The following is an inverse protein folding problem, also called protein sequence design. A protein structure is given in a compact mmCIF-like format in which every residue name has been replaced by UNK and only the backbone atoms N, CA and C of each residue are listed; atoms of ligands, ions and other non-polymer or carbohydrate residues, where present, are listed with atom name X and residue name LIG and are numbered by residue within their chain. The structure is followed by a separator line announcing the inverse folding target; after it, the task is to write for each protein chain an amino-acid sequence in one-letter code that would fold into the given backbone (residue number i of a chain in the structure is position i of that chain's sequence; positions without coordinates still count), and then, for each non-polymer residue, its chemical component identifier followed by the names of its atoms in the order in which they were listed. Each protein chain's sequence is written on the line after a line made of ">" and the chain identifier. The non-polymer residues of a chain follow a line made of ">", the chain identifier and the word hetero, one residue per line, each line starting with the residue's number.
data_IF_827903045347
#
_entry.id   IF_827903045347
#
_cell.length_a   1.000
_cell.length_b   1.000
_cell.length_c   1.000
_cell.angle_alpha   90.00
_cell.angle_beta   90.00
_cell.angle_gamma   90.00
#
_symmetry.space_group_name_H-M   'P 1'
#
loop_
_entity.id
_entity.type
_entity.pdbx_description
1 polymer ?
#
# COMPACT_ATOMS: atom_id res chain seq x y z
N UNK A 1 11.77 -11.11 20.91
CA UNK A 1 10.16 -10.05 20.42
C UNK A 1 9.76 -11.05 19.04
N UNK A 2 8.34 -11.73 19.10
CA UNK A 2 8.27 -12.90 18.04
C UNK A 2 7.18 -12.31 17.10
N UNK A 3 7.71 -12.80 15.88
CA UNK A 3 8.08 -12.43 14.57
C UNK A 3 6.52 -12.82 14.21
N UNK A 4 5.91 -12.16 13.35
CA UNK A 4 4.39 -12.02 12.81
C UNK A 4 4.46 -12.18 11.41
N UNK A 5 4.31 -13.54 10.87
CA UNK A 5 4.43 -13.44 9.31
C UNK A 5 3.30 -13.68 8.89
N UNK A 6 2.92 -12.89 7.90
CA UNK A 6 1.73 -12.98 6.85
C UNK A 6 2.07 -13.70 5.89
N UNK A 7 1.36 -15.01 5.77
CA UNK A 7 1.50 -15.46 4.05
C UNK A 7 -0.20 -16.16 3.33
N UNK A 8 -0.04 -15.47 2.30
CA UNK A 8 -0.54 -15.46 0.46
C UNK A 8 -0.93 -15.31 -0.32
N UNK A 9 -1.54 -15.87 -1.36
CA UNK A 9 -1.32 -16.10 -2.59
C UNK A 9 -1.10 -14.73 -3.38
N UNK A 10 -1.61 -13.67 -3.15
CA UNK A 10 -1.28 -12.19 -3.81
C UNK A 10 -1.03 -11.24 -3.25
N UNK A 11 0.23 -10.79 -3.70
CA UNK A 11 1.45 -9.92 -2.96
C UNK A 11 0.29 -8.63 -2.76
N UNK A 12 -1.06 -7.86 -3.64
CA UNK A 12 -1.62 -6.78 -3.90
C UNK A 12 -2.24 -7.13 -1.85
N UNK A 13 -2.67 -8.18 -1.47
CA UNK A 13 -3.09 -8.62 -0.15
C UNK A 13 -2.58 -8.69 1.06
N UNK A 14 -1.22 -8.76 0.25
CA UNK A 14 0.00 -8.86 1.48
C UNK A 14 0.33 -7.35 2.15
N UNK A 15 0.52 -6.87 1.49
CA UNK A 15 0.23 -5.30 1.05
C UNK A 15 -0.28 -4.56 1.69
N UNK A 16 -1.52 -4.47 1.77
CA UNK A 16 -2.64 -3.97 2.24
C UNK A 16 -2.65 -4.78 4.18
N UNK A 17 -2.36 -5.45 4.39
CA UNK A 17 -2.76 -6.41 5.54
C UNK A 17 -1.63 -5.52 6.40
N UNK A 18 -0.57 -6.03 5.17
CA UNK A 18 1.08 -5.87 6.31
C UNK A 18 0.77 -4.07 6.48
N UNK A 19 0.29 -3.32 5.51
CA UNK A 19 0.11 -1.77 6.15
C UNK A 19 -0.89 -1.73 7.43
N UNK A 20 -1.88 -2.10 7.19
CA UNK A 20 -3.28 -2.19 8.27
C UNK A 20 -2.55 -2.87 9.87
N UNK A 21 -2.06 -3.79 9.88
CA UNK A 21 -0.87 -4.32 10.90
C UNK A 21 -0.27 -3.34 11.54
N UNK A 22 0.74 -2.87 10.54
CA UNK A 22 1.81 -1.59 10.77
C UNK A 22 0.94 -0.69 11.40
N UNK A 23 -0.30 -0.18 11.17
CA UNK A 23 -1.05 1.13 11.34
C UNK A 23 -1.75 0.70 13.07
N UNK A 24 -1.56 -0.66 13.21
CA UNK A 24 -2.68 -0.66 14.52
C UNK A 24 -1.72 -1.27 15.92
N UNK A 25 -0.64 -1.79 15.10
CA UNK A 25 0.59 -2.69 16.26
C UNK A 25 1.76 -1.92 16.24
N UNK A 26 1.83 -0.66 15.31
CA UNK A 26 3.14 0.03 15.25
C UNK A 26 4.41 -0.54 15.65
N UNK A 27 5.64 0.00 16.05
CA UNK A 27 6.79 -0.91 16.65
C UNK A 27 6.59 -1.81 17.30
N UNK A 28 5.77 -2.13 17.91
CA UNK A 28 4.95 -3.23 18.74
C UNK A 28 5.73 -4.69 18.36
N UNK A 29 5.63 -4.69 17.05
CA UNK A 29 5.27 -5.81 16.26
C UNK A 29 6.69 -6.35 14.79
N UNK A 30 7.27 -7.17 14.70
CA UNK A 30 8.25 -7.36 13.77
C UNK A 30 7.56 -7.70 13.10
N UNK A 31 6.80 -7.54 11.52
CA UNK A 31 6.04 -8.26 10.53
C UNK A 31 7.06 -8.39 9.75
N UNK A 32 6.66 -9.52 8.77
CA UNK A 32 7.58 -10.36 7.92
C UNK A 32 6.25 -10.75 7.16
N UNK A 33 5.90 -10.31 5.75
CA UNK A 33 4.61 -10.63 4.69
C UNK A 33 5.46 -11.40 3.66
N UNK A 34 5.35 -12.74 3.01
CA UNK A 34 5.80 -13.24 1.89
C UNK A 34 4.51 -14.00 1.28
N UNK A 35 4.42 -14.19 -0.34
CA UNK A 35 3.43 -15.44 -1.17
C UNK A 35 3.88 -16.52 -0.66
N UNK A 36 2.85 -17.63 -0.92
CA UNK A 36 3.34 -18.86 -0.62
C UNK A 36 4.58 -19.63 -1.51
N UNK A 37 4.42 -18.87 -2.56
CA UNK A 37 5.49 -19.25 -3.92
C UNK A 37 6.92 -19.02 -3.03
N UNK A 38 7.27 -17.99 -2.31
CA UNK A 38 8.51 -17.08 -1.88
C UNK A 38 9.01 -17.81 -0.82
N UNK A 39 7.83 -18.79 -0.22
CA UNK A 39 8.27 -19.17 1.00
C UNK A 39 9.66 -20.14 1.12
N UNK A 40 10.37 -19.85 1.97
CA UNK A 40 11.46 -20.81 2.69
C UNK A 40 11.54 -21.81 3.74
N UNK A 41 12.58 -22.53 3.60
CA UNK A 41 12.01 -23.36 5.46
C UNK A 41 12.59 -22.99 6.37
N UNK A 42 13.37 -21.65 6.40
CA UNK A 42 13.54 -20.96 7.65
C UNK A 42 13.39 -19.53 7.82
N UNK A 43 12.33 -19.51 6.83
CA UNK A 43 11.48 -18.05 7.06
C UNK A 43 10.90 -18.15 8.46
N UNK A 44 10.22 -19.20 8.82
CA UNK A 44 9.37 -19.34 10.31
C UNK A 44 10.41 -20.09 11.14
N UNK A 45 10.45 -19.59 12.73
CA UNK A 45 11.36 -20.60 13.25
C UNK A 45 10.12 -20.42 14.39
N UNK A 46 10.63 -21.51 16.07
CA UNK A 46 10.21 -21.58 16.79
C UNK A 46 9.77 -19.87 17.71
N UNK A 47 8.23 -20.00 18.06
CA UNK A 47 7.65 -19.18 18.93
C UNK A 47 6.87 -17.90 17.99
N UNK A 48 7.24 -17.82 16.52
CA UNK A 48 7.17 -16.75 15.44
C UNK A 48 5.18 -17.53 15.54
N UNK A 49 4.45 -16.37 15.14
CA UNK A 49 2.90 -16.10 14.57
C UNK A 49 2.95 -15.70 13.46
N UNK A 50 2.12 -17.28 13.13
CA UNK A 50 1.32 -17.34 11.62
C UNK A 50 0.36 -16.73 11.28
N UNK A 51 -0.04 -15.74 10.11
CA UNK A 51 -0.93 -15.18 9.62
C UNK A 51 -1.39 -16.24 8.05
N UNK A 52 -2.34 -17.01 8.12
CA UNK A 52 -3.30 -17.29 6.55
C UNK A 52 -3.99 -16.23 5.82
N UNK A 53 -3.84 -16.54 4.78
CA UNK A 53 -4.61 -15.78 4.23
C UNK A 53 -6.50 -16.43 3.71
N UNK A 54 -5.94 -17.67 3.96
CA UNK A 54 -6.65 -19.03 3.45
C UNK A 54 -6.86 -20.30 3.98
N UNK A 55 -7.58 -21.22 4.35
CA UNK A 55 -7.54 -22.24 5.07
C UNK A 55 -6.59 -23.33 4.15
N UNK A 56 -6.87 -23.05 2.79
CA UNK A 56 -6.26 -23.96 1.74
C UNK A 56 -4.72 -23.65 2.15
N UNK A 57 -4.50 -22.69 2.15
CA UNK A 57 -2.94 -22.70 2.51
C UNK A 57 -2.13 -23.69 3.63
N UNK A 58 -3.15 -23.54 4.98
CA UNK A 58 -2.39 -24.79 5.72
C UNK A 58 -1.44 -25.79 5.72
N UNK A 59 -2.59 -26.34 4.44
CA UNK A 59 -1.92 -27.72 3.68
C UNK A 59 -0.92 -27.43 3.24
N UNK A 60 -0.43 -26.23 2.53
CA UNK A 60 0.45 -25.84 1.72
C UNK A 60 1.88 -25.75 2.07
N UNK A 61 1.14 -24.36 3.41
CA UNK A 61 2.72 -24.55 4.11
C UNK A 61 2.85 -25.13 5.42
N UNK A 62 2.05 -26.17 5.86
CA UNK A 62 2.86 -27.21 6.92
C UNK A 62 4.25 -27.15 7.06
N UNK A 63 4.80 -28.08 5.89
CA UNK A 63 6.25 -28.03 5.75
C UNK A 63 7.09 -27.12 6.14
N UNK A 64 6.66 -25.85 6.20
CA UNK A 64 7.75 -24.98 6.49
C UNK A 64 7.11 -23.89 7.63
N UNK A 65 6.25 -24.39 8.63
CA UNK A 65 6.14 -23.47 9.78
C UNK A 65 6.29 -25.28 10.92
N UNK A 66 7.02 -24.39 11.81
CA UNK A 66 6.69 -25.32 13.04
C UNK A 66 5.64 -25.38 13.89
N UNK A 67 5.89 -26.83 14.25
CA UNK A 67 4.33 -27.25 15.09
C UNK A 67 4.26 -26.59 16.09
N UNK A 68 4.98 -25.84 16.73
CA UNK A 68 4.95 -24.90 18.20
C UNK A 68 4.32 -23.62 17.67
N UNK A 69 4.45 -23.28 16.03
CA UNK A 69 3.94 -21.80 15.83
C UNK A 69 2.46 -21.65 16.16
N UNK A 70 1.88 -20.84 16.35
CA UNK A 70 0.45 -20.26 16.14
C UNK A 70 0.05 -20.23 14.78
N UNK A 71 -1.15 -20.59 14.58
CA UNK A 71 -1.47 -20.55 12.98
C UNK A 71 -3.02 -19.72 13.06
N UNK A 72 -3.05 -18.51 12.96
CA UNK A 72 -4.21 -17.44 12.99
C UNK A 72 -4.64 -17.74 11.19
N UNK A 73 -5.82 -18.30 10.99
CA UNK A 73 -6.58 -18.10 9.94
C UNK A 73 -7.16 -16.35 9.69
N UNK A 74 -6.53 -15.32 8.54
CA UNK A 74 -7.50 -14.06 8.81
C UNK A 74 -8.74 -13.99 8.45
N UNK A 75 -9.65 -13.49 8.72
CA UNK A 75 -11.06 -13.13 8.09
C UNK A 75 -10.68 -11.75 7.19
N UNK A 76 -11.52 -11.52 6.08
CA UNK A 76 -11.18 -10.32 5.74
C UNK A 76 -12.69 -9.61 6.03
N UNK A 77 -12.52 -8.36 5.64
CA UNK A 77 -13.82 -7.59 6.18
C UNK A 77 -14.27 -6.36 5.08
N UNK A 78 -15.08 -6.11 4.56
CA UNK A 78 -15.32 -4.92 3.81
C UNK A 78 -14.47 -3.27 4.66
N UNK A 79 -14.07 -3.01 4.02
CA UNK A 79 -13.88 -1.50 5.01
C UNK A 79 -14.86 -0.53 4.63
N UNK A 80 -15.96 -0.40 6.25
CA UNK A 80 -16.80 0.88 5.97
C UNK A 80 -16.47 2.13 5.70
N UNK A 81 -15.27 2.49 5.92
CA UNK A 81 -15.12 3.84 5.56
C UNK A 81 -14.77 4.40 4.03
N UNK A 82 -14.52 3.31 3.26
CA UNK A 82 -14.01 3.45 1.70
C UNK A 82 -15.50 3.26 1.09
N UNK A 83 -16.84 2.37 1.89
CA UNK A 83 -18.05 2.97 1.56
C UNK A 83 -19.09 4.01 1.47
N UNK A 84 -18.54 5.19 1.23
CA UNK A 84 -19.42 6.44 1.51
C UNK A 84 -20.56 6.39 0.43
N UNK A 85 -19.96 6.03 -0.71
CA UNK A 85 -20.74 5.90 -2.16
C UNK A 85 -21.90 5.44 -1.73
N UNK A 86 -21.87 3.90 -1.30
CA UNK A 86 -22.61 2.82 -0.39
C UNK A 86 -23.87 3.78 0.45
N UNK A 87 -23.34 4.19 1.49
CA UNK A 87 -24.26 5.32 2.22
C UNK A 87 -25.11 6.07 1.75
N UNK A 88 -24.49 6.83 0.39
CA UNK A 88 -25.86 7.84 0.14
C UNK A 88 -26.98 7.30 -1.42
N UNK A 89 -26.67 6.07 -1.62
CA UNK A 89 -27.81 5.51 -2.21
C UNK A 89 -28.93 5.36 -1.98
N UNK A 90 -29.79 5.53 -2.91
CA UNK A 90 -31.54 5.42 -2.94
C UNK A 90 -31.43 3.77 -2.12
N UNK A 91 -32.46 3.61 -1.18
CA UNK A 91 -32.71 2.37 -0.87
C UNK A 91 -33.19 1.14 -2.22
N UNK A 92 -33.14 0.13 -1.51
CA UNK A 92 -33.35 -1.02 -2.59
C UNK A 92 -32.83 -0.75 -4.22
N UNK A 93 -31.53 -0.64 -4.11
CA UNK A 93 -30.42 -0.82 -5.08
C UNK A 93 -30.11 -2.51 -6.03
N UNK A 94 -30.66 -2.51 -6.90
CA UNK A 94 -29.76 -3.85 -7.33
C UNK A 94 -27.81 -3.42 -7.03
N UNK A 95 -27.54 -3.99 -6.16
CA UNK A 95 -25.68 -3.96 -6.81
C UNK A 95 -25.10 -5.19 -7.02
N UNK A 96 -24.77 -5.25 -8.02
CA UNK A 96 -23.57 -6.60 -8.96
C UNK A 96 -22.03 -6.13 -7.88
N UNK A 97 -21.83 -7.11 -7.62
CA UNK A 97 -20.71 -7.69 -6.66
C UNK A 97 -19.34 -8.03 -7.77
N UNK A 98 -18.80 -7.22 -8.76
CA UNK A 98 -17.35 -7.67 -9.10
C UNK A 98 -16.09 -7.89 -8.63
N UNK A 99 -15.57 -9.04 -8.95
CA UNK A 99 -14.57 -9.76 -7.82
C UNK A 99 -13.59 -10.42 -8.74
N UNK A 100 -12.09 -10.68 -8.47
CA UNK A 100 -11.09 -11.54 -9.01
C UNK A 100 -12.12 -13.24 -9.06
N UNK A 101 -12.55 -13.39 -8.11
CA UNK A 101 -12.98 -15.21 -8.28
C UNK A 101 -15.05 -15.15 -7.80
N UNK A 102 -15.13 -16.12 -8.28
CA UNK A 102 -16.68 -16.19 -7.37
C UNK A 102 -16.90 -16.19 -5.97
N UNK A 103 -15.92 -17.36 -5.32
CA UNK A 103 -16.08 -17.16 -4.08
C UNK A 103 -15.79 -15.86 -3.18
N UNK A 104 -14.68 -14.85 -3.59
CA UNK A 104 -14.38 -13.81 -3.31
C UNK A 104 -15.72 -12.56 -3.71
N UNK A 105 -16.17 -12.65 -4.45
CA UNK A 105 -17.64 -11.92 -4.87
C UNK A 105 -18.45 -12.21 -3.88
N UNK A 106 -19.05 -13.57 -3.49
CA UNK A 106 -19.79 -14.16 -2.71
C UNK A 106 -19.70 -13.61 -1.03
N UNK A 107 -18.13 -13.73 -0.81
CA UNK A 107 -18.13 -13.34 0.64
C UNK A 107 -18.25 -11.40 0.77
N UNK A 108 -17.74 -10.98 -0.39
CA UNK A 108 -18.11 -9.64 -0.20
C UNK A 108 -19.60 -9.01 -0.41
N UNK A 109 -20.36 -9.81 -0.75
CA UNK A 109 -21.89 -9.86 -1.52
C UNK A 109 -22.34 -10.01 0.49
N UNK A 110 -22.01 -10.79 1.16
CA UNK A 110 -22.42 -11.36 2.44
C UNK A 110 -21.86 -10.12 3.56
N UNK A 111 -20.79 -9.74 3.32
CA UNK A 111 -20.42 -8.60 3.57
C UNK A 111 -20.86 -7.40 3.82
N UNK A 112 -21.06 -6.71 2.55
CA UNK A 112 -22.44 -5.55 2.43
C UNK A 112 -23.44 -6.06 2.72
N UNK A 113 -24.27 -7.09 2.33
CA UNK A 113 -25.67 -7.09 2.98
C UNK A 113 -25.79 -6.89 4.38
N UNK A 114 -24.50 -7.85 5.41
CA UNK A 114 -24.76 -7.10 6.44
C UNK A 114 -24.52 -6.01 7.41
N UNK A 115 -24.05 -5.43 6.63
CA UNK A 115 -23.79 -3.64 6.83
C UNK A 115 -24.86 -2.97 6.45
N UNK A 116 -24.93 -2.72 5.06
CA UNK A 116 -25.81 -2.30 4.30
C UNK A 116 -27.49 -3.02 3.92
N UNK A 117 -27.83 -3.59 4.82
CA UNK A 117 -29.51 -4.06 4.53
C UNK A 117 -30.57 -3.53 3.69
N UNK A 118 -29.80 -2.42 3.51
CA UNK A 118 -31.32 -1.96 2.50
C UNK A 118 -31.22 -2.30 0.98
N UNK A 119 -30.07 -2.71 0.63
CA UNK A 119 -30.05 -3.13 -0.86
C UNK A 119 -29.72 -4.72 -1.02
N UNK A 120 -30.12 -5.01 -2.36
CA UNK A 120 -30.45 -6.27 -2.94
C UNK A 120 -28.96 -6.79 -3.48
N UNK A 121 -27.83 -7.69 -3.26
CA UNK A 121 -27.11 -7.94 -3.56
C UNK A 121 -26.27 -9.34 -4.13
N UNK A 122 -25.94 -9.35 -5.13
CA UNK A 122 -25.53 -10.06 -6.29
C UNK A 122 -24.35 -10.46 -6.51
N UNK A 123 -23.19 -11.53 -6.72
CA UNK A 123 -22.15 -12.00 -7.08
C UNK A 123 -22.19 -12.07 -8.52
N UNK A 124 -21.03 -11.34 -9.34
CA UNK A 124 -20.77 -11.51 -10.33
C UNK A 124 -20.40 -12.84 -11.05
N UNK A 125 -21.36 -13.40 -11.62
CA UNK A 125 -20.49 -14.90 -12.58
C UNK A 125 -20.12 -14.74 -13.94
N UNK A 126 -18.73 -15.19 -14.21
CA UNK A 126 -18.48 -14.85 -15.60
C UNK A 126 -18.89 -15.59 -16.27
N UNK A 127 -19.81 -15.96 -16.23
CA UNK A 127 -20.57 -17.31 -17.24
C UNK A 127 -21.83 -16.17 -17.56
N UNK A 128 -22.17 -15.41 -17.11
CA UNK A 128 -23.44 -14.49 -17.44
C UNK A 128 -23.36 -13.23 -17.84
N UNK A 129 -23.98 -12.94 -18.10
CA UNK A 129 -24.22 -11.19 -18.84
C UNK A 129 -25.00 -10.51 -17.35
N UNK A 130 -24.23 -9.45 -17.49
CA UNK A 130 -24.94 -8.22 -16.15
C UNK A 130 -26.45 -8.37 -16.49
N UNK A 131 -27.38 -8.10 -15.88
CA UNK A 131 -28.60 -8.35 -15.96
C UNK A 131 -29.31 -6.69 -15.99
N UNK A 132 -30.07 -6.24 -16.58
CA UNK A 132 -30.26 -5.28 -16.89
C UNK A 132 -31.22 -4.07 -15.57
N UNK A 133 -31.86 -5.04 -14.96
CA UNK A 133 -32.18 -4.36 -13.57
C UNK A 133 -30.95 -3.85 -12.60
N UNK A 134 -29.21 -4.50 -12.95
CA UNK A 134 -28.53 -3.67 -12.02
C UNK A 134 -28.53 -2.48 -12.04
N UNK A 135 -28.57 -1.76 -10.49
CA UNK A 135 -27.94 -0.17 -10.66
C UNK A 135 -26.52 0.14 -10.77
N UNK A 136 -26.17 -0.65 -9.54
CA UNK A 136 -24.33 -0.38 -9.56
C UNK A 136 -23.99 -1.64 -9.45
N UNK A 137 -22.45 -1.36 -9.97
CA UNK A 137 -21.21 -2.32 -9.87
C UNK A 137 -20.71 -2.04 -8.89
N UNK A 138 -20.12 -2.82 -7.81
CA UNK A 138 -19.48 -2.37 -6.54
C UNK A 138 -17.94 -3.39 -7.23
N UNK A 139 -16.87 -3.02 -6.83
CA UNK A 139 -15.47 -3.77 -6.75
C UNK A 139 -15.26 -3.12 -5.66
N UNK A 140 -14.48 -4.39 -4.45
CA UNK A 140 -13.45 -4.07 -3.54
C UNK A 140 -12.18 -3.87 -4.31
N UNK A 141 -11.51 -2.69 -4.61
CA UNK A 141 -10.19 -2.52 -5.32
C UNK A 141 -9.73 -3.15 -6.79
N UNK A 142 -11.01 -3.93 -7.23
CA UNK A 142 -10.49 -4.62 -8.66
C UNK A 142 -11.08 -3.91 -9.66
N UNK A 143 -10.97 -2.51 -9.98
CA UNK A 143 -11.81 -1.92 -10.27
C UNK A 143 -10.61 -1.98 -12.15
N UNK A 144 -9.89 -2.63 -12.48
CA UNK A 144 -9.69 -3.51 -13.45
C UNK A 144 -10.70 -4.73 -14.32
N UNK A 145 -11.12 -5.08 -13.11
CA UNK A 145 -12.23 -6.53 -13.37
C UNK A 145 -13.49 -5.77 -14.25
N UNK A 146 -13.92 -4.64 -13.79
CA UNK A 146 -15.10 -3.92 -13.95
C UNK A 146 -14.88 -3.93 -15.80
N UNK A 147 -16.32 -4.34 -16.41
CA UNK A 147 -16.39 -4.43 -17.66
C UNK A 147 -16.45 -2.82 -17.86
N UNK A 148 -15.71 -2.17 -19.77
CA UNK A 148 -15.91 -0.82 -19.95
C UNK A 148 -16.95 -0.88 -20.69
N UNK A 149 -17.47 0.58 -20.06
CA UNK A 149 -19.06 1.05 -20.07
C UNK A 149 -20.03 1.09 -19.58
N UNK A 150 -19.43 0.62 -18.27
CA UNK A 150 -20.34 1.20 -17.19
C UNK A 150 -19.90 2.30 -16.42
N UNK A 151 -20.67 3.38 -15.86
CA UNK A 151 -20.96 4.83 -15.83
C UNK A 151 -21.23 4.49 -14.06
N UNK A 152 -22.20 3.73 -13.49
CA UNK A 152 -22.41 3.13 -12.29
C UNK A 152 -21.93 2.00 -11.46
N UNK A 153 -20.36 2.95 -11.27
CA UNK A 153 -19.40 2.04 -10.72
C UNK A 153 -18.90 2.65 -9.25
N UNK A 154 -19.19 1.75 -8.33
CA UNK A 154 -18.30 2.22 -7.36
C UNK A 154 -17.06 1.55 -6.67
N UNK A 155 -16.09 1.49 -6.62
CA UNK A 155 -14.74 1.27 -5.98
C UNK A 155 -15.19 1.60 -4.38
N UNK A 156 -14.91 -0.14 -3.70
CA UNK A 156 -15.31 0.23 -2.21
C UNK A 156 -13.43 -0.09 -1.44
N UNK A 157 -12.35 -0.15 -2.09
CA UNK A 157 -11.51 -0.25 -1.93
C UNK A 157 -10.63 -1.52 -1.36
N UNK A 158 -10.04 -2.11 -1.19
CA UNK A 158 -9.00 -3.46 -0.82
C UNK A 158 -10.08 -3.43 0.23
N UNK A 159 -10.80 -5.18 0.73
CA UNK A 159 -10.91 -5.57 1.66
C UNK A 159 -9.66 -5.57 2.71
N UNK A 160 -10.10 -5.23 4.29
CA UNK A 160 -9.03 -5.55 5.31
C UNK A 160 -9.07 -6.35 5.91
N UNK A 161 -8.14 -7.10 7.05
CA UNK A 161 -8.38 -7.89 8.36
C UNK A 161 -9.79 -7.27 8.86
N UNK A 162 -10.72 -8.61 9.48
CA UNK A 162 -11.54 -8.13 10.64
C UNK A 162 -10.92 -7.86 12.17
N UNK A 163 -11.81 -7.32 12.87
CA UNK A 163 -11.58 -7.39 14.04
C UNK A 163 -11.23 -8.37 14.94
N UNK A 164 -12.11 -9.54 14.64
CA UNK A 164 -11.64 -10.78 16.09
C UNK A 164 -10.20 -11.29 15.23
N UNK A 165 -9.64 -11.28 13.83
CA UNK A 165 -8.33 -11.63 13.49
C UNK A 165 -7.25 -10.86 14.80
N UNK A 166 -7.58 -9.36 14.70
CA UNK A 166 -6.99 -8.57 15.39
C UNK A 166 -6.90 -8.82 16.44
N UNK A 167 -7.73 -9.10 17.23
CA UNK A 167 -7.91 -9.53 18.58
C UNK A 167 -7.55 -10.69 18.98
N UNK A 168 -7.27 -12.13 17.65
CA UNK A 168 -6.70 -13.06 17.82
C UNK A 168 -4.85 -12.99 18.08
N UNK A 169 -4.21 -12.02 16.74
CA UNK A 169 -3.50 -11.34 17.03
C UNK A 169 -2.85 -11.32 18.28
N UNK A 170 -3.65 -10.10 18.93
CA UNK A 170 -2.48 -9.80 19.91
C UNK A 170 -2.74 -10.55 21.48
N UNK A 171 -3.58 -11.51 20.72
CA UNK A 171 -3.79 -12.30 22.19
C UNK A 171 -2.06 -13.35 22.34
N UNK A 172 -1.81 -13.34 20.75
CA UNK A 172 -0.78 -14.18 20.87
C UNK A 172 0.52 -13.83 20.89
N UNK A 173 0.63 -12.19 20.46
CA UNK A 173 1.61 -11.42 20.90
C UNK A 173 1.66 -10.94 22.24
N UNK A 174 0.92 -11.40 22.91
CA UNK A 174 1.22 -10.73 24.38
C UNK A 174 1.14 -9.47 25.21
N UNK A 175 0.48 -8.67 24.36
CA UNK A 175 -0.09 -7.40 24.32
C UNK A 175 -0.52 -6.67 25.43
N UNK A 176 -0.03 -5.76 25.98
CA UNK A 176 -0.62 -4.86 27.07
C UNK A 176 -1.47 -4.17 26.31
N UNK A 177 -2.67 -4.26 25.59
CA UNK A 177 -3.27 -3.51 24.74
C UNK A 177 -5.41 -3.63 25.40
N UNK A 178 -5.48 -2.72 26.06
CA UNK A 178 -7.20 -3.23 26.26
C UNK A 178 -7.52 -2.42 25.03
N UNK A 179 -8.51 -4.01 25.04
CA UNK A 179 -9.68 -3.92 23.83
C UNK A 179 -10.00 -2.64 22.85
N UNK A 180 -10.48 -1.73 23.92
CA UNK A 180 -10.90 -0.53 24.12
C UNK A 180 -9.79 0.32 22.80
N UNK A 181 -8.49 0.46 23.32
CA UNK A 181 -7.31 1.06 22.29
C UNK A 181 -7.39 -0.06 21.26
N UNK A 182 -7.18 -1.21 21.06
CA UNK A 182 -7.07 -2.05 19.98
C UNK A 182 -7.89 -1.32 19.13
N UNK A 183 -9.21 -1.39 19.49
CA UNK A 183 -10.44 -1.35 18.57
C UNK A 183 -10.07 0.61 18.19
N UNK A 184 -9.78 1.21 18.79
CA UNK A 184 -9.53 2.50 17.93
C UNK A 184 -8.70 2.80 17.37
N UNK A 185 -7.78 1.59 17.26
CA UNK A 185 -6.30 1.73 16.39
C UNK A 185 -6.91 1.04 15.16
N UNK A 186 -7.53 -0.21 14.92
CA UNK A 186 -8.51 -0.76 14.11
C UNK A 186 -9.22 0.38 13.25
N UNK A 187 -10.12 1.20 14.02
CA UNK A 187 -10.95 2.13 12.94
C UNK A 187 -9.71 3.40 12.36
N UNK A 188 -8.66 3.55 13.22
CA UNK A 188 -7.72 4.46 12.68
C UNK A 188 -6.99 3.26 11.60
N UNK A 189 -7.05 2.32 11.56
CA UNK A 189 -6.43 1.77 10.11
C UNK A 189 -7.29 1.64 8.80
N UNK A 190 -8.53 1.76 9.27
CA UNK A 190 -9.32 1.90 8.27
C UNK A 190 -9.89 3.28 7.34
N UNK A 191 -9.39 3.87 7.81
CA UNK A 191 -9.24 5.42 7.29
C UNK A 191 -7.94 5.83 6.81
N UNK A 192 -6.76 5.34 7.33
CA UNK A 192 -5.62 5.53 6.59
C UNK A 192 -5.72 4.52 5.69
N UNK A 193 -6.00 3.42 5.89
CA UNK A 193 -5.60 2.08 4.36
C UNK A 193 -6.39 2.56 2.95
N UNK A 194 -8.04 3.59 3.32
CA UNK A 194 -8.97 4.20 2.60
C UNK A 194 -8.14 5.31 1.76
N UNK A 195 -7.45 6.07 2.67
CA UNK A 195 -6.95 6.98 2.34
C UNK A 195 -5.32 6.83 1.43
N UNK A 196 -4.88 6.02 1.66
CA UNK A 196 -3.89 5.27 1.22
C UNK A 196 -4.32 4.82 -0.35
N UNK A 197 -5.15 3.97 -0.08
CA UNK A 197 -5.91 3.17 -1.28
C UNK A 197 -6.03 4.34 -2.81
N UNK A 198 -7.17 5.00 -2.63
CA UNK A 198 -7.49 6.29 -2.96
C UNK A 198 -6.04 7.17 -3.46
N UNK A 199 -5.20 7.60 -2.91
CA UNK A 199 -4.23 8.47 -3.63
C UNK A 199 -3.37 7.16 -4.09
N UNK A 200 -3.44 6.00 -3.86
CA UNK A 200 -2.94 5.07 -5.43
C UNK A 200 -3.53 5.07 -6.48
N UNK A 201 -4.79 4.93 -6.49
CA UNK A 201 -5.71 5.22 -7.65
C UNK A 201 -5.27 6.38 -8.60
N UNK A 202 -5.25 7.60 -7.62
CA UNK A 202 -5.38 9.17 -8.40
C UNK A 202 -3.79 8.83 -8.80
N UNK A 203 -2.86 8.34 -8.34
CA UNK A 203 -1.55 8.08 -9.06
C UNK A 203 -1.46 7.25 -10.40
N UNK A 204 -2.07 6.13 -9.95
CA UNK A 204 -2.03 5.04 -11.65
C UNK A 204 -3.24 6.38 -12.39
N UNK A 205 -3.96 6.61 -12.32
CA UNK A 205 -4.80 7.33 -13.36
C UNK A 205 -3.80 8.71 -14.06
N UNK A 206 -3.72 9.19 -12.94
CA UNK A 206 -2.57 10.67 -13.52
C UNK A 206 -1.36 9.97 -14.39
N UNK A 207 -0.84 8.61 -14.46
CA UNK A 207 0.35 8.35 -14.92
C UNK A 207 -0.05 7.16 -16.32
N UNK A 208 -1.62 6.60 -16.60
CA UNK A 208 -2.15 6.62 -17.61
C UNK A 208 -2.58 7.16 -18.77
N UNK A 209 -2.94 8.58 -18.32
CA UNK A 209 -2.84 9.99 -18.90
C UNK A 209 -1.79 10.40 -19.85
N UNK A 210 -0.79 10.25 -19.13
CA UNK A 210 0.72 10.13 -19.71
C UNK A 210 1.03 9.32 -20.69
N UNK A 211 1.22 8.35 -20.85
CA UNK A 211 0.93 7.21 -22.05
C UNK A 211 0.68 7.28 -22.74
N UNK A 212 -0.77 7.60 -23.15
CA UNK A 212 -1.73 7.94 -24.52
C UNK A 212 -1.19 9.35 -25.32
N UNK A 213 -0.38 10.00 -24.58
CA UNK A 213 -0.06 11.61 -24.78
C UNK A 213 1.03 11.28 -25.62
N UNK A 214 1.75 10.61 -25.47
CA UNK A 214 3.22 10.90 -26.09
C UNK A 214 3.24 10.45 -27.73
N UNK A 215 2.25 9.79 -28.23
CA UNK A 215 1.95 9.13 -29.73
C UNK A 215 1.11 10.42 -30.58
N UNK A 216 0.74 11.73 -30.29
CA UNK A 216 0.45 13.01 -31.04
C UNK A 216 0.52 14.15 -30.47
N UNK A 217 1.63 14.62 -30.79
CA UNK A 217 1.52 16.42 -31.13
C UNK A 217 2.60 16.90 -31.27
N UNK A 218 3.01 16.05 -32.78
CA UNK A 218 3.74 17.45 -33.45
C UNK A 218 3.06 17.85 -33.94
N UNK A 219 2.45 19.37 -33.56
CA UNK A 219 2.65 20.92 -34.28
C UNK A 219 3.08 22.03 -32.90
N UNK A 220 3.28 23.03 -33.21
CA UNK A 220 3.66 24.46 -32.81
C UNK A 220 2.61 24.92 -32.24
N UNK A 221 2.61 25.63 -31.06
CA UNK A 221 2.63 26.81 -30.67
C UNK A 221 3.55 27.30 -29.00
N UNK A 222 3.50 28.63 -28.63
CA UNK A 222 4.22 29.38 -28.52
C UNK A 222 3.63 29.20 -26.57
N UNK A 223 3.60 28.67 -25.69
CA UNK A 223 2.49 29.14 -24.85
C UNK A 223 3.03 28.35 -23.67
N UNK A 224 4.29 27.42 -23.99
CA UNK A 224 4.82 26.14 -22.98
C UNK A 224 5.36 26.61 -21.62
N UNK A 225 6.13 27.30 -21.69
CA UNK A 225 6.94 27.52 -20.57
C UNK A 225 6.35 27.95 -19.22
N UNK A 226 5.37 28.95 -19.40
CA UNK A 226 4.76 28.74 -17.75
C UNK A 226 3.56 28.03 -17.38
N UNK A 227 2.93 27.09 -18.35
CA UNK A 227 2.63 25.61 -17.99
C UNK A 227 3.57 24.80 -17.39
N UNK A 228 4.62 24.71 -18.26
CA UNK A 228 5.36 23.40 -17.97
C UNK A 228 6.10 23.63 -16.70
N UNK A 229 6.37 24.76 -15.72
CA UNK A 229 7.11 25.29 -14.77
C UNK A 229 5.80 25.52 -14.01
N UNK A 230 4.78 25.10 -13.62
CA UNK A 230 3.33 25.03 -12.66
C UNK A 230 3.06 23.85 -12.54
N UNK A 231 3.31 22.79 -13.94
CA UNK A 231 3.03 21.32 -13.49
C UNK A 231 4.27 20.84 -13.13
N UNK A 232 5.86 21.55 -13.18
CA UNK A 232 6.42 20.77 -12.23
C UNK A 232 6.90 21.06 -10.84
N UNK A 233 6.73 22.33 -10.61
CA UNK A 233 6.37 22.91 -9.29
C UNK A 233 5.35 22.14 -8.50
N UNK A 234 4.29 21.74 -8.61
CA UNK A 234 3.14 21.29 -8.07
C UNK A 234 3.27 19.59 -8.23
N UNK A 235 4.46 18.92 -9.27
CA UNK A 235 4.86 17.79 -8.83
C UNK A 235 6.04 17.59 -7.79
N UNK A 236 6.58 18.70 -7.91
CA UNK A 236 7.92 18.56 -6.44
C UNK A 236 7.15 18.56 -5.00
N UNK A 237 5.81 19.21 -5.03
CA UNK A 237 5.05 19.41 -3.93
C UNK A 237 4.35 18.38 -3.68
N UNK A 238 4.10 17.86 -4.45
CA UNK A 238 3.65 16.25 -4.11
C UNK A 238 5.03 15.61 -3.77
N UNK A 239 5.52 15.34 -4.40
CA UNK A 239 6.82 14.55 -3.86
C UNK A 239 7.09 14.76 -2.22
N UNK A 240 7.55 16.15 -2.00
CA UNK A 240 7.55 16.67 -0.79
C UNK A 240 6.16 15.91 0.42
N UNK A 241 5.29 16.07 -0.29
CA UNK A 241 4.20 15.89 0.74
C UNK A 241 3.89 14.05 0.67
N UNK A 242 4.56 13.67 -0.29
CA UNK A 242 4.70 11.88 0.12
C UNK A 242 5.81 11.91 0.76
N UNK A 243 7.04 12.75 1.04
CA UNK A 243 8.20 12.16 2.04
C UNK A 243 7.54 12.47 3.56
N UNK A 244 6.98 13.63 3.99
CA UNK A 244 6.05 13.84 4.89
C UNK A 244 5.48 12.97 5.63
N UNK A 245 4.41 12.63 4.76
CA UNK A 245 3.51 11.76 5.25
C UNK A 245 4.19 10.54 5.85
N UNK A 246 5.52 10.45 5.34
CA UNK A 246 6.34 9.21 6.42
C UNK A 246 7.28 10.19 7.81
N UNK A 247 6.85 10.93 7.97
CA UNK A 247 7.34 12.24 9.05
C UNK A 247 8.96 12.13 9.06
N UNK A 248 9.64 11.84 7.80
CA UNK A 248 10.92 12.04 7.85
C UNK A 248 11.67 12.49 6.39
N UNK A 249 11.21 13.86 6.03
CA UNK A 249 11.57 14.74 5.51
C UNK A 249 13.14 15.27 5.38
N UNK A 250 13.06 16.12 6.48
CA UNK A 250 14.42 16.19 6.47
C UNK A 250 15.48 15.25 6.55
N UNK A 251 15.45 14.21 6.85
CA UNK A 251 16.51 13.00 6.90
C UNK A 251 16.63 12.51 5.23
N UNK A 252 15.53 12.93 4.57
CA UNK A 252 15.67 12.57 3.06
C UNK A 252 16.32 13.21 2.54
N UNK A 253 16.12 14.58 2.77
CA UNK A 253 17.01 15.88 2.46
C UNK A 253 18.47 15.47 2.31
N UNK A 254 18.88 15.51 4.10
CA UNK A 254 20.31 15.05 4.08
C UNK A 254 21.22 13.93 3.67
N UNK A 255 19.88 12.37 3.29
CA UNK A 255 20.34 11.50 2.22
C UNK A 255 20.70 12.08 0.97
N UNK A 256 19.76 12.97 0.10
CA UNK A 256 19.67 13.01 -1.25
C UNK A 256 20.86 14.27 -0.91
N UNK A 257 21.12 14.74 -0.40
CA UNK A 257 22.58 15.70 -0.08
C UNK A 257 23.66 15.24 -0.15
N UNK A 258 23.88 13.88 1.04
CA UNK A 258 24.71 13.29 1.08
C UNK A 258 25.35 12.10 -0.56
N UNK A 259 24.03 12.00 -1.35
CA UNK A 259 24.53 11.05 -2.57
C UNK A 259 24.57 12.09 -3.98
N UNK A 260 24.30 13.71 -3.97
CA UNK A 260 24.37 14.53 -4.45
C UNK A 260 26.01 14.75 -4.73
N UNK A 261 26.52 15.17 -2.80
CA UNK A 261 28.17 15.39 -2.63
C UNK A 261 29.06 13.96 -3.90
N UNK A 262 28.45 12.89 -3.83
CA UNK A 262 29.08 11.34 -4.13
C UNK A 262 29.02 12.02 -5.45
N UNK A 263 27.90 12.34 -6.41
CA UNK A 263 27.44 12.44 -8.11
C UNK A 263 28.72 13.70 -7.78
N UNK A 264 29.01 14.38 -7.59
CA UNK A 264 30.17 15.68 -7.71
C UNK A 264 31.45 15.02 -7.36
N UNK A 265 31.63 14.23 -6.62
CA UNK A 265 32.90 13.22 -6.63
C UNK A 265 33.11 12.41 -7.50
N UNK A 266 31.86 11.63 -8.72
CA UNK A 266 32.06 10.47 -9.27
C UNK A 266 32.13 9.46 -8.33
N UNK A 267 31.70 9.48 -7.18
CA UNK A 267 31.77 8.00 -6.29
C UNK A 267 30.23 7.72 -6.18
N UNK A 268 30.10 6.75 -6.12
CA UNK A 268 28.59 6.19 -5.24
C UNK A 268 28.35 5.76 -4.06
N UNK A 269 27.71 6.12 -3.14
CA UNK A 269 27.56 5.61 -1.50
C UNK A 269 26.47 4.20 -1.18
N UNK A 270 27.44 3.83 -0.81
CA UNK A 270 26.46 2.25 0.15
C UNK A 270 25.95 2.74 1.04
N UNK A 271 24.85 2.03 1.75
CA UNK A 271 24.25 2.75 3.31
C UNK A 271 25.06 2.26 4.41
N UNK A 272 26.10 1.78 4.44
CA UNK A 272 26.96 2.00 5.60
C UNK A 272 28.05 3.24 5.66
N UNK A 273 28.48 3.63 4.03
CA UNK A 273 29.03 4.99 3.84
C UNK A 273 27.57 6.49 4.33
N UNK A 274 27.03 6.13 3.55
CA UNK A 274 25.85 7.00 4.04
C UNK A 274 24.83 7.12 5.52
N UNK A 275 25.14 6.25 5.76
CA UNK A 275 25.22 6.39 7.79
C UNK A 275 26.03 6.92 8.31
N UNK A 276 27.01 6.74 8.10
CA UNK A 276 28.24 7.39 8.73
C UNK A 276 28.48 9.29 8.49
N UNK A 277 27.98 9.29 7.30
CA UNK A 277 27.54 10.46 6.76
C UNK A 277 26.61 11.39 7.62
N UNK A 278 25.59 10.44 7.50
CA UNK A 278 24.11 11.38 8.22
C UNK A 278 24.83 11.52 9.73
N UNK A 279 25.85 10.25 10.65
CA UNK A 279 25.85 10.20 11.66
C UNK A 279 26.75 11.82 12.07
N UNK A 280 27.71 12.06 11.27
CA UNK A 280 28.38 13.42 11.12
C UNK A 280 27.47 14.58 10.87
N UNK A 281 26.26 14.43 10.65
CA UNK A 281 25.20 15.63 10.66
C UNK A 281 23.96 15.89 11.56
N UNK A 282 24.28 14.74 12.65
CA UNK A 282 23.32 14.95 13.68
C UNK A 282 22.38 13.66 13.78
N UNK A 283 22.25 13.27 12.68
CA UNK A 283 21.27 12.10 12.29
C UNK A 283 22.00 10.88 12.33
N UNK A 284 20.68 10.26 13.19
CA UNK A 284 21.07 8.69 13.26
C UNK A 284 19.93 7.54 13.30
N UNK A 285 20.17 6.77 12.41
CA UNK A 285 19.39 5.95 11.87
C UNK A 285 19.78 4.47 11.74
N UNK A 286 18.83 3.67 12.07
CA UNK A 286 18.82 1.98 12.26
C UNK A 286 18.84 1.77 11.02
N UNK A 287 19.87 0.69 9.92
CA UNK A 287 19.59 0.56 9.19
C UNK A 287 18.60 -0.12 7.90
N UNK A 288 17.45 -0.60 8.56
CA UNK A 288 16.01 -0.54 8.69
C UNK A 288 15.59 0.94 8.31
N UNK A 289 15.84 1.83 9.27
CA UNK A 289 15.02 3.14 8.83
C UNK A 289 15.94 3.60 7.76
N UNK A 290 17.05 3.68 7.53
CA UNK A 290 17.80 4.04 6.00
C UNK A 290 17.25 3.60 5.01
N UNK A 291 17.07 2.17 5.05
CA UNK A 291 16.16 1.08 4.15
C UNK A 291 15.27 1.49 3.63
N UNK A 292 14.11 2.03 5.05
CA UNK A 292 12.63 2.75 4.36
C UNK A 292 12.85 3.89 3.69
N UNK A 293 13.40 4.90 3.59
CA UNK A 293 13.75 5.73 3.56
C UNK A 293 14.27 5.96 1.68
N UNK A 294 15.79 5.05 1.47
CA UNK A 294 16.07 4.72 0.48
C UNK A 294 14.97 4.20 -0.37
N UNK A 295 14.36 2.91 0.11
CA UNK A 295 13.25 2.41 -0.51
C UNK A 295 11.74 3.70 -1.05
N UNK A 296 11.54 4.71 -0.40
CA UNK A 296 10.92 5.24 -0.09
C UNK A 296 11.04 6.58 -1.22
N UNK A 297 12.41 6.98 -1.18
CA UNK A 297 13.45 7.82 -2.35
C UNK A 297 13.57 6.78 -3.72
N UNK A 298 14.12 5.84 -4.01
CA UNK A 298 14.04 4.75 -5.30
C UNK A 298 12.46 4.81 -5.81
N UNK A 299 11.04 4.64 -5.21
CA UNK A 299 9.76 4.83 -5.41
C UNK A 299 9.19 5.82 -6.25
N UNK A 300 9.62 7.18 -5.27
CA UNK A 300 9.49 8.67 -5.87
C UNK A 300 10.40 8.72 -7.16
N UNK A 301 11.60 7.53 -7.39
CA UNK A 301 12.64 7.64 -8.68
C UNK A 301 13.55 9.28 -8.24
N UNK A 302 13.79 9.54 -6.93
CA UNK A 302 14.26 10.37 -6.46
C UNK A 302 16.37 9.73 -6.57
N UNK A 303 15.95 8.43 -6.86
CA UNK A 303 17.46 7.66 -6.19
C UNK A 303 17.26 6.58 -7.31
N UNK A 304 18.39 6.17 -8.06
CA UNK A 304 18.65 4.68 -8.24
C UNK A 304 19.34 3.94 -7.49
N UNK A 305 18.88 2.81 -6.66
CA UNK A 305 19.31 1.49 -6.29
C UNK A 305 19.46 0.38 -6.73
N UNK A 306 20.76 0.11 -7.51
CA UNK A 306 21.69 -0.84 -8.03
C UNK A 306 21.62 -2.12 -7.24
N UNK A 307 20.75 -3.05 -7.47
CA UNK A 307 21.21 -4.69 -6.80
C UNK A 307 22.28 -5.19 -7.46
N UNK A 308 23.19 -4.69 -6.10
CA UNK A 308 24.49 -5.19 -6.55
C UNK A 308 25.99 -4.19 -5.56
N UNK A 309 26.69 -4.60 -5.94
CA UNK A 309 28.22 -3.70 -5.47
C UNK A 309 28.11 -2.16 -6.07
N UNK A 310 26.99 -1.66 -6.70
CA UNK A 310 26.87 -0.42 -7.47
C UNK A 310 26.34 0.61 -6.80
N UNK A 311 26.16 0.34 -5.58
CA UNK A 311 25.68 1.68 -4.81
C UNK A 311 24.39 2.19 -4.94
N UNK A 312 24.03 2.95 -4.66
CA UNK A 312 22.62 3.91 -4.89
C UNK A 312 23.52 5.34 -5.43
N UNK A 313 22.77 5.53 -6.33
CA UNK A 313 23.33 7.37 -7.02
C UNK A 313 21.89 8.08 -6.50
N UNK A 314 22.11 9.41 -7.24
CA UNK A 314 21.00 9.92 -7.19
C UNK A 314 20.61 10.14 -8.62
N UNK A 315 19.80 10.44 -8.68
CA UNK A 315 19.27 11.00 -10.28
C UNK A 315 18.73 12.19 -10.60
N UNK A 316 18.73 12.10 -11.91
CA UNK A 316 18.36 13.57 -11.98
C UNK A 316 17.20 14.72 -11.45
N UNK A 317 16.45 13.42 -11.74
CA UNK A 317 14.91 14.20 -10.67
C UNK A 317 15.17 14.27 -9.39
N UNK A 318 16.27 13.89 -8.90
CA UNK A 318 16.49 13.99 -7.52
C UNK A 318 17.08 14.99 -6.75
N UNK A 319 17.98 15.94 -8.21
CA UNK A 319 18.87 16.92 -7.97
C UNK A 319 17.44 18.17 -8.21
N UNK A 320 16.81 18.00 -9.06
CA UNK A 320 16.34 18.72 -9.92
C UNK A 320 14.72 19.01 -7.77
N UNK A 321 14.49 18.09 -7.52
CA UNK A 321 13.49 18.12 -6.19
C UNK A 321 14.74 18.86 -4.76
N UNK A 322 15.89 18.39 -4.99
CA UNK A 322 16.56 18.76 -4.05
C UNK A 322 16.60 20.34 -3.77
N UNK A 323 17.11 20.95 -5.31
CA UNK A 323 17.29 22.33 -5.20
C UNK A 323 15.93 23.04 -5.04
N UNK A 324 15.13 22.40 -5.63
CA UNK A 324 13.61 23.31 -5.31
C UNK A 324 13.01 23.38 -4.11
N UNK A 325 13.62 22.51 -3.27
CA UNK A 325 13.21 22.74 -1.37
C UNK A 325 14.61 23.43 -0.83
N UNK A 326 15.30 23.45 -1.58
CA UNK A 326 16.77 24.55 -1.08
C UNK A 326 15.79 25.88 -1.35
N UNK A 327 15.78 26.38 -2.93
CA UNK A 327 15.09 27.93 -3.13
C UNK A 327 13.70 27.96 -2.27
N UNK A 328 12.73 27.03 -2.05
CA UNK A 328 11.55 27.83 -1.35
C UNK A 328 11.73 28.18 0.47
N UNK A 329 12.89 27.60 0.67
CA UNK A 329 13.38 27.63 2.31
C UNK A 329 15.09 28.76 3.05
N UNK A 330 15.38 29.44 1.80
CA UNK A 330 16.06 30.16 2.24
C UNK A 330 15.14 31.44 2.18
#
# INVERSE_FOLDING_TARGET
>A
MRKLHIIASQKAYLNTISFQLLEIFGDSIALSSTTVQDMTKDLVVENDIVVLSKEVLIGITRPFIPKSCPVILAKREVNIVATKKLLSLPKKQQILIINDTSEHAEETVNSLRNIFFEHEYSAYNSISSIEPTTDWLVTPGEIELVPKGFTNVIDIGPRIVDFNTILEISSYLDMNISQTSLMNRFFKSQLVVAEKYKNKQYLTTSLDHKEHSYEREHTTHNDGETQVKDRFSKDISLMVKKIEVHGFLDESLAILRIYRSGKKELKSFGRTKVKSRLLDMGITLTDQQLRLRLEVLNELGLVNVHKGRGGTKLSDKGEVFFDFHQSTHE
#
